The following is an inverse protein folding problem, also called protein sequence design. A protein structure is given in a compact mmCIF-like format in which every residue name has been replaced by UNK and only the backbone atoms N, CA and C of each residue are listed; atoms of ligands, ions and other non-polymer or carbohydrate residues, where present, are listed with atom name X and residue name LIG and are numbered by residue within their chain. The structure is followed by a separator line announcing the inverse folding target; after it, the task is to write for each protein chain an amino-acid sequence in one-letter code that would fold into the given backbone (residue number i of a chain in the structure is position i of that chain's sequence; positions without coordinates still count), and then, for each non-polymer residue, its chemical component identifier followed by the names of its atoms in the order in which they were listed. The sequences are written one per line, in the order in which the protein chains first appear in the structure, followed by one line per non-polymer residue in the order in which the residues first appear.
data_IF_470341342133
#
_entry.id   IF_470341342133
#
_cell.length_a   1.000
_cell.length_b   1.000
_cell.length_c   1.000
_cell.angle_alpha   90.00
_cell.angle_beta   90.00
_cell.angle_gamma   90.00
#
_symmetry.space_group_name_H-M   'P 1'
#
loop_
_entity.id
_entity.type
_entity.pdbx_description
1 polymer ?
#
# COMPACT_ATOMS: atom_id res chain seq x y z
N UNK A 1 55.25 26.96 50.92
CA UNK A 1 54.35 27.45 50.30
C UNK A 1 55.13 27.84 48.77
N UNK A 2 54.67 27.40 47.67
CA UNK A 2 53.46 27.00 46.97
C UNK A 2 53.89 25.91 45.52
N UNK A 3 52.93 24.88 45.72
CA UNK A 3 53.24 23.90 44.50
C UNK A 3 51.75 24.18 43.45
N UNK A 4 52.93 24.52 41.86
CA UNK A 4 51.49 24.83 41.36
C UNK A 4 51.10 23.79 40.62
N UNK A 5 50.07 23.27 40.50
CA UNK A 5 49.34 22.05 39.70
C UNK A 5 49.04 22.86 38.37
N UNK A 6 49.19 21.87 37.14
CA UNK A 6 49.01 22.52 35.95
C UNK A 6 47.33 22.24 35.91
N UNK A 7 46.38 22.68 35.75
CA UNK A 7 45.16 22.58 35.56
C UNK A 7 44.82 22.46 33.95
N UNK A 8 44.88 20.73 33.78
CA UNK A 8 44.39 20.55 32.73
C UNK A 8 42.96 20.47 32.19
N UNK A 9 42.36 21.50 30.83
CA UNK A 9 41.48 21.81 30.10
C UNK A 9 40.90 20.17 29.58
N UNK A 10 39.89 19.85 29.54
CA UNK A 10 39.55 18.50 29.35
C UNK A 10 38.12 19.35 28.37
N UNK A 11 39.02 19.28 27.24
CA UNK A 11 38.01 19.44 26.05
C UNK A 11 36.93 17.88 26.30
N UNK A 12 35.96 18.33 26.38
CA UNK A 12 34.51 17.40 26.52
C UNK A 12 34.17 17.85 24.87
N UNK A 13 34.68 17.06 23.89
CA UNK A 13 34.07 17.10 22.95
C UNK A 13 32.76 16.39 22.98
N UNK A 14 31.43 16.52 23.24
CA UNK A 14 29.80 16.01 23.10
C UNK A 14 29.64 15.99 21.10
N UNK A 15 30.20 14.61 20.97
CA UNK A 15 29.28 14.12 20.35
C UNK A 15 27.71 14.08 19.90
N UNK A 16 27.13 15.02 20.08
CA UNK A 16 25.40 14.62 19.17
C UNK A 16 24.75 13.57 18.61
N UNK A 17 25.14 12.53 19.09
CA UNK A 17 24.44 11.56 18.03
C UNK A 17 23.25 11.58 17.80
N UNK A 18 22.93 12.32 16.84
CA UNK A 18 21.35 12.26 16.04
C UNK A 18 20.82 10.19 15.83
N UNK A 19 20.66 9.63 16.82
CA UNK A 19 19.91 8.34 16.79
C UNK A 19 18.96 8.55 15.45
N UNK A 20 18.61 7.86 14.34
CA UNK A 20 18.10 8.48 13.04
C UNK A 20 17.24 7.61 13.19
N UNK A 21 16.17 8.01 13.45
CA UNK A 21 14.89 6.95 13.89
C UNK A 21 14.71 6.11 12.38
N UNK A 22 14.70 4.66 12.83
CA UNK A 22 14.05 3.96 11.75
C UNK A 22 12.57 4.53 11.28
N UNK A 23 12.46 5.33 10.21
CA UNK A 23 10.95 5.94 9.61
C UNK A 23 10.29 4.79 9.21
N UNK A 24 8.97 4.00 9.66
CA UNK A 24 8.31 3.79 8.59
C UNK A 24 8.13 4.17 7.61
N UNK A 25 7.95 2.98 6.64
CA UNK A 25 8.49 3.47 5.25
C UNK A 25 6.64 4.33 5.06
N UNK A 26 6.75 4.97 4.45
CA UNK A 26 4.96 5.70 4.17
C UNK A 26 4.50 5.26 2.70
N UNK A 27 2.93 4.79 2.55
CA UNK A 27 2.57 4.23 2.15
C UNK A 27 2.48 5.53 0.86
N UNK A 28 2.69 5.22 -0.07
CA UNK A 28 2.74 5.91 -1.74
C UNK A 28 1.54 6.09 -2.13
N UNK A 29 0.23 5.16 -2.03
CA UNK A 29 -1.21 5.43 -2.54
C UNK A 29 -1.51 5.97 -1.75
N UNK A 30 -2.32 6.77 -2.47
CA UNK A 30 -3.50 7.78 -2.11
C UNK A 30 -4.92 7.19 -2.34
N UNK A 31 -5.90 6.97 -0.89
CA UNK A 31 -6.74 6.29 -0.90
C UNK A 31 -7.11 5.10 -1.11
N UNK A 32 -5.70 4.58 -0.31
CA UNK A 32 -5.56 2.90 -0.72
C UNK A 32 -6.75 2.12 -0.35
N UNK A 33 -7.58 2.55 0.75
CA UNK A 33 -8.55 1.80 1.22
C UNK A 33 -10.31 2.22 0.66
N UNK A 34 -9.93 3.35 -0.57
CA UNK A 34 -11.32 3.94 -1.06
C UNK A 34 -12.31 4.35 -0.17
N UNK A 35 -11.88 4.91 0.60
CA UNK A 35 -12.44 5.41 2.46
C UNK A 35 -13.13 7.43 1.69
N UNK A 36 -12.45 7.57 1.11
CA UNK A 36 -12.70 9.03 0.75
C UNK A 36 -13.22 8.92 -0.85
N UNK A 37 -14.07 9.16 -1.39
CA UNK A 37 -15.10 9.18 -2.55
C UNK A 37 -15.44 10.59 -2.91
N UNK A 38 -14.62 11.72 -2.10
CA UNK A 38 -15.23 13.23 -2.11
C UNK A 38 -14.92 13.44 -3.53
N UNK A 39 -14.01 13.41 -4.76
CA UNK A 39 -14.05 13.73 -6.02
C UNK A 39 -15.17 13.68 -6.69
N UNK A 40 -16.45 13.34 -5.99
CA UNK A 40 -17.72 13.31 -6.37
C UNK A 40 -18.64 14.39 -5.92
N UNK A 41 -19.22 15.50 -6.19
CA UNK A 41 -19.89 16.64 -5.53
C UNK A 41 -21.15 16.49 -5.05
N UNK A 42 -20.84 16.48 -3.90
CA UNK A 42 -22.05 16.36 -2.91
C UNK A 42 -22.31 14.54 -2.64
N UNK A 43 -21.35 13.93 -2.46
CA UNK A 43 -21.42 12.42 -1.40
C UNK A 43 -20.17 12.46 -0.62
N UNK A 44 -20.17 12.47 0.40
CA UNK A 44 -18.65 12.07 1.10
C UNK A 44 -18.57 10.70 2.00
N UNK A 45 -19.22 10.16 1.83
CA UNK A 45 -19.18 8.84 2.08
C UNK A 45 -20.52 7.93 1.49
N UNK A 46 -20.21 7.00 1.18
CA UNK A 46 -21.94 5.86 0.70
C UNK A 46 -22.98 5.76 1.71
N UNK A 47 -23.76 5.37 1.59
CA UNK A 47 -24.78 5.06 2.62
C UNK A 47 -24.61 3.41 3.12
N UNK A 48 -24.69 3.26 4.32
CA UNK A 48 -24.93 1.77 4.32
C UNK A 48 -25.17 0.74 3.24
N UNK A 49 -24.83 0.09 2.73
CA UNK A 49 -25.46 -1.14 2.39
C UNK A 49 -25.96 -0.44 0.65
N UNK A 50 -25.15 0.74 0.48
CA UNK A 50 -24.94 1.34 -1.20
C UNK A 50 -23.62 0.77 -1.58
N UNK A 51 -23.77 1.21 -3.44
CA UNK A 51 -22.72 1.07 -3.96
C UNK A 51 -23.29 2.62 -4.97
N UNK A 52 -21.89 2.69 -5.74
CA UNK A 52 -22.26 3.72 -6.75
C UNK A 52 -20.84 3.43 -8.13
N UNK A 53 -20.82 3.85 -9.15
CA UNK A 53 -19.95 3.99 -10.06
C UNK A 53 -18.82 5.56 -9.59
N UNK A 54 -18.21 5.28 -10.36
CA UNK A 54 -17.13 6.71 -9.98
C UNK A 54 -16.18 7.22 -10.89
N UNK A 55 -16.31 7.73 -11.89
CA UNK A 55 -15.20 7.65 -12.76
C UNK A 55 -13.53 8.67 -12.38
N UNK A 56 -13.55 8.79 -11.25
CA UNK A 56 -12.46 9.11 -10.12
C UNK A 56 -12.78 9.25 -8.69
N UNK A 57 -11.64 8.69 -8.38
CA UNK A 57 -11.53 9.10 -6.67
C UNK A 57 -10.51 9.64 -6.44
N UNK A 58 -10.24 10.17 -4.76
CA UNK A 58 -8.96 11.26 -4.61
C UNK A 58 -7.96 10.00 -5.38
N UNK A 59 -7.13 10.05 -5.75
CA UNK A 59 -5.88 9.23 -5.85
C UNK A 59 -5.87 8.63 -6.93
N UNK A 60 -7.31 8.24 -7.74
CA UNK A 60 -7.55 6.61 -8.36
C UNK A 60 -8.52 7.90 -9.74
N UNK A 61 -8.18 6.74 -11.11
CA UNK A 61 -9.06 7.60 -12.23
C UNK A 61 -9.14 6.31 -13.23
N UNK A 62 -10.08 6.14 -13.62
CA UNK A 62 -10.67 5.20 -14.48
C UNK A 62 -10.26 5.38 -15.68
N UNK A 63 -9.38 4.57 -16.62
CA UNK A 63 -8.44 4.39 -17.33
C UNK A 63 -9.31 3.92 -18.57
N UNK A 64 -10.41 2.40 -18.82
CA UNK A 64 -11.25 2.16 -19.18
C UNK A 64 -11.95 1.58 -18.80
N UNK A 65 -13.26 1.21 -19.21
CA UNK A 65 -14.76 0.49 -18.84
C UNK A 65 -15.34 1.52 -18.45
N UNK A 66 -16.51 0.88 -17.50
CA UNK A 66 -18.19 1.67 -17.42
C UNK A 66 -17.66 2.51 -15.82
N UNK A 67 -16.17 2.00 -15.09
CA UNK A 67 -16.13 3.33 -13.91
C UNK A 67 -15.28 2.68 -12.82
N UNK A 68 -15.48 3.00 -11.43
CA UNK A 68 -14.74 2.51 -10.71
C UNK A 68 -16.01 1.87 -9.18
N UNK A 69 -16.82 1.15 -9.66
CA UNK A 69 -17.73 0.95 -8.53
C UNK A 69 -17.18 0.81 -6.90
N UNK A 70 -17.46 1.67 -6.19
CA UNK A 70 -17.56 1.72 -4.85
C UNK A 70 -18.37 1.19 -4.21
N UNK A 71 -18.18 0.14 -3.44
CA UNK A 71 -19.58 -0.50 -2.34
C UNK A 71 -19.16 -0.46 -0.55
N UNK A 72 -20.20 -0.56 0.18
CA UNK A 72 -20.10 -0.31 1.39
C UNK A 72 -20.96 -1.35 1.71
N UNK A 73 -20.53 -2.37 2.55
CA UNK A 73 -21.29 -3.38 3.20
C UNK A 73 -22.73 -4.01 1.87
N UNK A 74 -22.21 -4.11 0.89
CA UNK A 74 -22.88 -4.83 0.07
C UNK A 74 -21.73 -5.46 -1.28
N UNK A 75 -22.69 -7.29 -1.22
CA UNK A 75 -21.77 -7.92 -1.74
C UNK A 75 -20.75 -8.17 -1.02
N UNK A 76 -20.56 -8.35 0.42
CA UNK A 76 -19.15 -8.20 1.19
C UNK A 76 -19.41 -7.18 1.93
N UNK A 77 -18.39 -7.06 2.66
CA UNK A 77 -17.59 -6.09 3.56
C UNK A 77 -15.88 -5.47 3.28
N UNK A 78 -16.19 -4.98 3.64
CA UNK A 78 -14.68 -3.93 3.33
C UNK A 78 -13.48 -4.63 4.32
N UNK A 79 -12.32 -5.19 3.99
CA UNK A 79 -10.89 -5.21 4.43
C UNK A 79 -10.57 -4.30 5.32
N UNK A 80 -10.18 -3.44 5.11
CA UNK A 80 -9.79 -2.13 5.55
C UNK A 80 -11.32 -0.80 5.88
N UNK A 81 -11.66 -0.43 6.88
CA UNK A 81 -12.66 0.74 6.71
C UNK A 81 -13.78 0.44 6.66
N UNK A 82 -14.97 0.90 6.05
CA UNK A 82 -16.23 0.79 5.15
C UNK A 82 -16.77 0.22 3.92
N UNK A 83 -15.78 0.92 3.03
CA UNK A 83 -15.70 1.17 1.35
C UNK A 83 -14.57 0.14 0.76
N UNK A 84 -14.35 -0.65 -0.32
CA UNK A 84 -14.30 -1.08 -0.73
C UNK A 84 -14.08 -1.23 -2.51
N UNK A 85 -12.96 -1.97 -3.63
CA UNK A 85 -13.99 -1.49 -4.95
C UNK A 85 -14.26 -2.91 -6.11
N UNK A 86 -14.94 -2.93 -6.86
CA UNK A 86 -14.89 -3.32 -7.96
C UNK A 86 -14.65 -2.97 -9.14
N UNK A 87 -14.43 -3.77 -10.21
CA UNK A 87 -13.60 -3.85 -11.59
C UNK A 87 -14.66 -4.18 -12.72
N UNK A 88 -15.14 -5.32 -11.94
CA UNK A 88 -16.22 -5.21 -13.75
C UNK A 88 -17.75 -4.62 -12.64
N UNK A 89 -17.59 -3.40 -13.00
CA UNK A 89 -18.87 -3.06 -12.35
C UNK A 89 -20.07 -2.78 -13.14
N UNK A 90 -21.28 -1.42 -12.92
CA UNK A 90 -22.14 -1.42 -13.44
C UNK A 90 -22.26 -1.08 -15.22
N UNK A 91 -23.39 -1.09 -15.97
CA UNK A 91 -23.70 -1.03 -17.09
C UNK A 91 -23.17 -1.43 -18.09
N UNK A 92 -22.80 -1.28 -19.45
CA UNK A 92 -22.11 -1.52 -20.61
C UNK A 92 -20.84 -1.33 -20.64
N UNK A 93 -20.14 -2.50 -21.03
CA UNK A 93 -18.80 -2.65 -21.05
C UNK A 93 -17.93 -2.32 -19.57
N UNK A 94 -18.53 -3.19 -18.39
CA UNK A 94 -18.64 -2.81 -17.13
C UNK A 94 -16.65 -3.05 -16.94
N UNK A 95 -16.19 -4.07 -17.70
CA UNK A 95 -15.06 -4.61 -17.15
C UNK A 95 -13.99 -3.19 -17.32
N UNK A 96 -14.00 -2.80 -15.96
CA UNK A 96 -13.05 -1.50 -15.77
C UNK A 96 -11.49 -1.86 -15.88
N UNK A 97 -10.61 -0.15 -15.69
CA UNK A 97 -9.34 -0.56 -15.51
C UNK A 97 -9.38 1.07 -14.58
N UNK A 98 -8.60 1.04 -13.44
CA UNK A 98 -8.29 1.86 -13.04
C UNK A 98 -6.52 2.13 -12.39
N UNK A 99 -6.07 3.26 -12.63
CA UNK A 99 -5.44 3.46 -12.24
C UNK A 99 -4.30 5.22 -11.19
N UNK A 100 -3.16 4.77 -10.52
CA UNK A 100 -2.96 6.13 -9.93
C UNK A 100 -1.30 6.16 -10.47
N UNK A 101 -1.09 7.26 -10.42
CA UNK A 101 0.65 7.90 -10.78
C UNK A 101 1.35 8.09 -9.28
N UNK A 102 2.53 7.17 -8.74
CA UNK A 102 3.39 7.47 -7.63
C UNK A 102 4.40 8.20 -8.04
N UNK A 103 4.81 8.75 -7.52
CA UNK A 103 6.29 9.46 -7.25
C UNK A 103 7.28 8.43 -6.78
N UNK A 104 7.87 8.22 -7.05
CA UNK A 104 9.13 7.00 -6.50
C UNK A 104 10.70 7.58 -6.32
N UNK A 105 11.18 6.72 -5.88
CA UNK A 105 12.85 7.01 -6.56
C UNK A 105 13.50 6.07 -7.33
N UNK A 106 14.04 6.68 -8.58
CA UNK A 106 14.24 5.86 -9.62
C UNK A 106 15.40 4.57 -9.07
N UNK A 107 15.59 3.52 -9.59
CA UNK A 107 16.23 2.20 -8.99
C UNK A 107 15.57 1.94 -7.69
N UNK A 108 15.05 2.83 -6.47
CA UNK A 108 14.92 2.07 -5.33
C UNK A 108 13.84 0.98 -5.51
N UNK A 109 13.79 0.00 -4.90
CA UNK A 109 12.93 -1.40 -4.91
C UNK A 109 11.75 -0.97 -3.73
N UNK A 110 10.45 -1.29 -4.03
CA UNK A 110 9.14 -1.01 -3.37
C UNK A 110 8.25 -2.23 -3.35
N UNK A 111 7.73 -2.83 -2.08
CA UNK A 111 6.61 -3.56 -1.84
C UNK A 111 4.97 -2.89 -2.38
N UNK A 112 4.80 -3.32 -3.65
CA UNK A 112 3.05 -3.21 -3.65
C UNK A 112 2.42 -4.24 -2.90
N UNK A 113 1.29 -3.89 -2.22
CA UNK A 113 0.34 -4.86 -1.56
C UNK A 113 -0.85 -4.69 -1.57
N UNK A 114 -2.15 -5.45 -1.50
CA UNK A 114 -3.35 -4.99 -1.07
C UNK A 114 -4.12 -6.22 -1.30
N UNK A 115 -5.36 -6.14 -0.87
CA UNK A 115 -6.58 -7.37 -0.45
C UNK A 115 -7.27 -7.52 -1.58
N UNK A 116 -7.46 -8.84 -1.57
CA UNK A 116 -8.25 -9.50 -3.21
C UNK A 116 -8.87 -10.58 -2.70
N UNK A 117 -10.17 -10.07 -2.84
CA UNK A 117 -11.29 -11.58 -2.70
C UNK A 117 -12.09 -11.41 -4.07
N UNK A 118 -12.28 -12.61 -4.72
CA UNK A 118 -13.35 -12.95 -5.58
C UNK A 118 -15.01 -12.62 -4.21
N UNK A 119 -15.82 -12.05 -5.12
CA UNK A 119 -16.67 -11.88 -4.84
C UNK A 119 -17.57 -12.74 -4.17
N UNK A 120 -18.78 -12.46 -3.11
CA UNK A 120 -19.65 -13.67 -2.25
C UNK A 120 -20.37 -14.34 -3.64
N UNK A 121 -21.02 -15.30 -3.30
CA UNK A 121 -22.39 -15.62 -3.83
C UNK A 121 -21.62 -15.72 -5.56
N UNK A 122 -20.61 -15.73 -6.30
CA UNK A 122 -20.59 -15.98 -7.45
C UNK A 122 -20.30 -17.30 -7.54
N UNK A 123 -20.66 -18.48 -7.45
CA UNK A 123 -19.66 -19.42 -7.63
C UNK A 123 -20.53 -20.71 -8.59
N UNK A 124 -21.87 -20.03 -9.20
CA UNK A 124 -22.34 -20.24 -10.20
C UNK A 124 -22.30 -19.21 -11.57
N UNK A 125 -21.59 -18.61 -11.53
CA UNK A 125 -21.07 -17.29 -12.22
C UNK A 125 -20.05 -18.26 -13.27
N UNK A 126 -19.52 -17.63 -14.62
CA UNK A 126 -18.64 -17.96 -15.35
C UNK A 126 -17.32 -17.99 -14.39
N UNK A 127 -16.30 -18.95 -14.52
CA UNK A 127 -15.29 -19.30 -13.68
C UNK A 127 -13.54 -17.91 -14.22
N UNK A 128 -14.35 -17.21 -14.67
CA UNK A 128 -13.49 -15.89 -15.26
C UNK A 128 -14.25 -14.47 -14.34
N UNK A 129 -15.33 -14.48 -14.22
CA UNK A 129 -15.84 -13.26 -13.66
C UNK A 129 -15.35 -12.57 -12.33
N UNK A 130 -14.77 -13.01 -11.56
CA UNK A 130 -13.57 -12.10 -10.64
C UNK A 130 -12.43 -12.02 -11.14
N UNK A 131 -11.82 -12.02 -12.76
CA UNK A 131 -10.87 -11.85 -12.63
C UNK A 131 -10.09 -10.47 -12.95
N UNK A 132 -8.90 -10.67 -12.28
CA UNK A 132 -8.08 -9.34 -12.30
C UNK A 132 -6.77 -8.66 -12.86
N UNK A 133 -6.27 -8.02 -13.53
CA UNK A 133 -4.71 -8.05 -13.78
C UNK A 133 -4.13 -6.94 -12.83
N UNK A 134 -2.79 -6.97 -12.45
CA UNK A 134 -2.57 -5.69 -12.01
C UNK A 134 -1.21 -5.03 -12.65
N UNK A 135 -0.97 -4.15 -13.02
CA UNK A 135 0.49 -3.31 -13.64
C UNK A 135 1.20 -2.51 -13.19
N UNK A 136 2.40 -2.55 -13.32
CA UNK A 136 3.50 -1.54 -12.86
C UNK A 136 4.21 -0.94 -14.04
N UNK A 137 3.83 0.25 -14.56
CA UNK A 137 4.62 1.02 -15.77
C UNK A 137 3.98 0.04 -17.38
N UNK A 138 2.66 -0.49 -17.23
CA UNK A 138 1.99 -1.42 -18.21
C UNK A 138 2.56 -2.98 -18.43
N UNK A 139 3.74 -3.03 -17.49
CA UNK A 139 3.88 -3.91 -17.49
C UNK A 139 3.07 -5.25 -16.15
N UNK A 140 2.15 -6.08 -16.91
CA UNK A 140 1.88 -7.37 -16.08
C UNK A 140 2.19 -7.95 -15.02
N UNK A 141 2.15 -7.99 -13.73
CA UNK A 141 2.66 -8.62 -12.19
C UNK A 141 1.58 -9.87 -12.39
N UNK A 142 2.32 -11.02 -12.35
CA UNK A 142 2.33 -12.33 -12.28
C UNK A 142 2.12 -12.79 -10.71
N UNK A 143 1.19 -13.71 -10.72
CA UNK A 143 0.18 -14.06 -10.59
C UNK A 143 -0.89 -12.94 -11.25
N UNK A 144 -1.99 -13.23 -11.97
CA UNK A 144 -3.24 -12.38 -12.41
C UNK A 144 -4.48 -13.20 -11.22
N UNK A 145 -5.08 -11.99 -10.42
CA UNK A 145 -6.02 -12.73 -9.95
C UNK A 145 -7.28 -13.34 -9.94
N UNK A 146 -7.35 -13.78 -9.53
CA UNK A 146 -8.93 -14.61 -9.51
C UNK A 146 -9.71 -15.81 -8.33
N UNK A 147 -10.35 -16.73 -8.70
CA UNK A 147 -11.30 -17.40 -7.78
C UNK A 147 -12.56 -17.41 -7.84
N UNK A 148 -13.33 -18.44 -7.18
CA UNK A 148 -14.78 -18.61 -7.12
C UNK A 148 -14.62 -18.22 -5.62
N UNK A 149 -16.58 -17.70 -5.06
CA UNK A 149 -16.51 -17.84 -3.62
C UNK A 149 -17.94 -18.02 -3.60
N UNK A 150 -18.06 -19.50 -2.59
CA UNK A 150 -19.53 -19.77 -2.69
C UNK A 150 -20.12 -19.45 -1.20
N UNK A 151 -19.44 -18.48 -0.43
CA UNK A 151 -19.78 -17.95 0.51
C UNK A 151 -20.57 -17.01 0.89
N UNK A 152 -21.38 -16.06 1.49
CA UNK A 152 -22.49 -15.34 1.26
C UNK A 152 -21.32 -14.26 2.01
N UNK A 153 -19.86 -14.31 2.00
CA UNK A 153 -18.85 -13.10 2.43
C UNK A 153 -17.52 -13.22 2.08
N UNK A 154 -16.39 -12.15 2.21
CA UNK A 154 -15.62 -12.16 1.48
C UNK A 154 -14.58 -13.00 2.09
N UNK A 155 -13.88 -13.68 1.17
CA UNK A 155 -12.55 -14.39 1.71
C UNK A 155 -11.16 -13.54 1.44
N UNK A 156 -11.03 -12.58 1.83
CA UNK A 156 -9.92 -11.91 1.67
C UNK A 156 -8.31 -12.18 1.83
N UNK A 157 -7.72 -11.95 0.87
CA UNK A 157 -6.30 -12.44 0.61
C UNK A 157 -5.10 -11.84 0.31
N UNK A 158 -4.09 -11.02 0.74
CA UNK A 158 -3.07 -10.51 0.43
C UNK A 158 -2.07 -10.99 -0.30
N UNK A 159 -2.11 -9.92 -1.16
CA UNK A 159 -0.97 -10.16 -2.44
C UNK A 159 0.04 -9.33 -2.10
N UNK A 160 1.11 -9.51 -2.77
CA UNK A 160 2.34 -8.21 -2.84
C UNK A 160 3.29 -9.11 -3.38
N UNK A 161 4.03 -7.47 -4.43
CA UNK A 161 4.68 -7.66 -5.24
C UNK A 161 5.81 -6.81 -5.37
N UNK A 162 6.98 -7.59 -5.56
CA UNK A 162 8.01 -6.85 -5.41
C UNK A 162 8.12 -5.94 -6.89
N UNK A 163 8.40 -4.45 -6.79
CA UNK A 163 8.65 -3.77 -8.25
C UNK A 163 9.55 -2.56 -8.06
N UNK A 164 9.99 -1.67 -8.75
CA UNK A 164 11.25 -0.85 -9.24
C UNK A 164 10.80 0.20 -9.55
N UNK A 165 11.10 1.41 -8.66
CA UNK A 165 10.38 2.86 -8.65
C UNK A 165 11.32 2.63 -10.08
N UNK A 166 11.18 4.13 -10.91
CA UNK A 166 11.68 4.87 -12.24
C UNK A 166 11.49 6.10 -11.82
N UNK A 167 11.20 6.43 -11.14
CA UNK A 167 11.21 8.60 -10.51
C UNK A 167 9.63 8.34 -10.45
N UNK A 168 8.65 7.96 -11.76
CA UNK A 168 7.23 8.60 -11.79
C UNK A 168 6.91 7.40 -12.00
N UNK A 169 5.61 6.65 -11.63
CA UNK A 169 5.13 5.03 -11.94
C UNK A 169 3.75 5.07 -11.89
N UNK A 170 3.10 4.33 -12.62
CA UNK A 170 1.71 4.11 -13.02
C UNK A 170 1.20 2.94 -12.54
N UNK A 171 0.47 2.48 -11.29
CA UNK A 171 0.27 1.37 -11.17
C UNK A 171 -1.34 1.14 -11.65
N UNK A 172 -1.50 0.15 -12.25
CA UNK A 172 -2.79 -0.24 -12.48
C UNK A 172 -3.54 -1.45 -11.93
N UNK A 173 -4.80 -1.39 -11.56
CA UNK A 173 -6.04 -2.61 -11.80
C UNK A 173 -6.74 -2.67 -12.24
N UNK A 174 -7.09 -3.75 -13.56
CA UNK A 174 -8.42 -4.00 -14.27
C UNK A 174 -8.72 -5.47 -14.17
N UNK A 175 -10.13 -5.20 -14.08
CA UNK A 175 -11.02 -6.07 -14.14
C UNK A 175 -10.81 -6.74 -15.78
N UNK A 176 -11.34 -8.31 -16.15
CA UNK A 176 -10.65 -8.85 -17.25
C UNK A 176 -11.80 -10.32 -17.49
N UNK A 177 -12.06 -10.58 -18.45
CA UNK A 177 -12.69 -11.96 -18.62
C UNK A 177 -14.42 -11.40 -18.92
N UNK A 178 -15.28 -12.40 -18.43
CA UNK A 178 -16.75 -12.04 -18.38
C UNK A 178 -17.04 -10.72 -18.13
N UNK A 179 -17.63 -9.94 -18.87
CA UNK A 179 -18.49 -8.93 -18.29
C UNK A 179 -19.88 -9.22 -17.79
N UNK A 180 -20.47 -9.23 -16.91
CA UNK A 180 -21.46 -9.54 -16.52
C UNK A 180 -22.31 -8.89 -15.06
N UNK A 181 -21.09 -7.94 -14.35
CA UNK A 181 -21.82 -6.83 -13.62
C UNK A 181 -21.50 -7.54 -12.31
N UNK A 182 -20.22 -8.49 -11.83
CA UNK A 182 -20.16 -9.49 -10.99
C UNK A 182 -18.31 -9.44 -10.86
N UNK A 183 -17.41 -8.64 -10.30
CA UNK A 183 -15.95 -8.33 -10.42
C UNK A 183 -15.54 -8.67 -9.07
N UNK A 184 -14.32 -9.54 -9.17
CA UNK A 184 -13.80 -9.71 -7.85
C UNK A 184 -13.13 -8.39 -7.17
N UNK A 185 -13.32 -8.12 -5.58
CA UNK A 185 -13.02 -6.99 -4.46
C UNK A 185 -11.55 -6.87 -4.32
N UNK A 186 -11.44 -5.47 -4.29
CA UNK A 186 -10.22 -5.00 -4.23
C UNK A 186 -10.17 -3.88 -2.86
N UNK A 187 -9.35 -3.99 -1.95
CA UNK A 187 -9.28 -3.02 -0.76
C UNK A 187 -7.54 -3.06 -0.34
N UNK A 188 -7.42 -1.97 0.66
CA UNK A 188 -5.76 -1.55 1.30
C UNK A 188 -4.63 -2.01 0.22
N UNK A 189 -4.89 -1.19 -0.74
CA UNK A 189 -3.99 -1.11 -1.47
C UNK A 189 -2.14 -0.31 -0.77
N UNK A 190 -1.09 -0.53 -0.82
CA UNK A 190 -0.18 0.16 -0.28
C UNK A 190 1.46 -0.35 -1.29
N UNK A 191 2.06 1.07 -1.76
CA UNK A 191 3.43 0.86 -1.79
C UNK A 191 4.12 1.40 -0.94
N UNK A 192 4.94 0.94 -0.43
CA UNK A 192 6.01 1.04 0.41
C UNK A 192 7.47 0.74 0.24
N UNK A 193 8.49 1.55 0.18
CA UNK A 193 10.12 1.87 0.05
C UNK A 193 10.35 0.59 0.58
N UNK A 194 11.21 -0.42 0.29
CA UNK A 194 11.83 -1.72 0.89
C UNK A 194 13.42 -1.02 1.05
N UNK A 195 13.85 -0.64 2.13
CA UNK A 195 15.37 -0.38 2.59
C UNK A 195 16.07 -1.46 2.15
N UNK A 196 17.01 -0.78 1.77
CA UNK A 196 18.18 -1.58 1.24
C UNK A 196 19.15 -2.10 2.24
N UNK A 197 19.86 -4.01 2.22
CA UNK A 197 20.51 -4.04 3.20
C UNK A 197 21.82 -3.43 3.35
N UNK A 198 21.99 -2.11 2.71
CA UNK A 198 23.35 -1.76 3.14
C UNK A 198 22.38 -0.50 4.24
N UNK A 199 21.80 -0.26 3.84
CA UNK A 199 20.87 0.61 4.85
C UNK A 199 20.75 0.19 6.18
N UNK A 200 20.25 -1.08 6.30
CA UNK A 200 20.06 -1.83 7.95
C UNK A 200 21.41 -2.69 8.39
N UNK A 201 22.45 -2.48 7.67
CA UNK A 201 23.58 -2.79 7.70
C UNK A 201 24.35 -2.01 8.81
N UNK A 202 24.45 -0.65 7.89
CA UNK A 202 24.64 0.38 8.43
C UNK A 202 24.19 1.22 9.78
N UNK A 203 23.22 0.94 9.76
CA UNK A 203 21.59 1.26 11.12
C UNK A 203 22.17 -0.02 12.50
N UNK A 204 21.92 -1.03 12.19
CA UNK A 204 22.82 -2.37 12.65
C UNK A 204 24.55 -2.01 13.60
N UNK A 205 25.04 -1.48 12.74
CA UNK A 205 26.74 -1.07 12.81
C UNK A 205 26.89 0.42 13.82
N UNK A 206 26.02 1.34 13.49
CA UNK A 206 25.02 2.54 14.37
C UNK A 206 24.94 1.71 15.78
N UNK A 207 24.25 1.01 16.03
CA UNK A 207 23.61 0.37 17.55
C UNK A 207 24.88 -0.04 17.85
N UNK A 208 25.58 -1.06 16.98
CA UNK A 208 26.55 -2.08 17.58
C UNK A 208 27.73 -0.61 18.25
N UNK A 209 27.92 0.55 17.89
CA UNK A 209 29.04 1.05 18.44
C UNK A 209 27.87 2.15 19.63
N UNK A 210 26.58 1.99 19.15
CA UNK A 210 26.44 2.78 20.50
C UNK A 210 26.37 1.69 21.54
N UNK A 211 25.85 0.65 21.42
CA UNK A 211 26.07 -0.27 22.78
C UNK A 211 27.44 -0.60 23.37
N UNK A 212 28.16 -0.98 22.31
CA UNK A 212 30.25 -0.95 22.56
C UNK A 212 30.23 0.75 23.84
N UNK A 213 30.02 1.91 23.74
CA UNK A 213 30.59 3.23 24.22
C UNK A 213 29.13 2.90 25.53
N UNK A 214 27.66 3.23 25.15
CA UNK A 214 27.07 2.51 26.96
C UNK A 214 27.51 1.62 28.06
N UNK A 215 28.80 0.27 27.21
CA UNK A 215 29.25 -0.77 28.52
C UNK A 215 30.10 -0.35 28.64
N UNK A 216 31.23 0.19 28.07
CA UNK A 216 32.50 1.00 28.51
C UNK A 216 32.27 2.32 29.74
N UNK A 217 30.78 3.15 29.42
CA UNK A 217 31.10 3.93 30.54
C UNK A 217 30.24 3.73 31.56
N UNK A 218 29.33 2.04 31.63
CA UNK A 218 29.54 1.24 32.72
C UNK A 218 30.64 0.65 33.34
N UNK A 219 31.71 -0.01 32.59
CA UNK A 219 32.68 -0.13 33.28
C UNK A 219 33.58 0.86 33.99
N UNK A 220 33.60 1.71 33.28
CA UNK A 220 34.27 3.37 34.38
C UNK A 220 33.49 4.19 35.49
N UNK A 221 32.03 3.62 35.36
CA UNK A 221 31.63 4.34 36.69
C UNK A 221 31.27 2.97 37.58
N UNK A 222 31.61 2.05 37.47
CA UNK A 222 32.09 0.99 38.74
C UNK A 222 33.25 0.49 39.34
#
# INVERSE_FOLDING_TARGET
MKRHTPTGIALALALGIAAGSASASTNLVVNGSFEDISASPGIQQLANNTWNVFNSLPGWTTVSGAGIEVRRNVAGVAQDGVQFVELDSHNANPNSTMQQVLSTVSGQSYSLSFWYSPRPDTATRPTDTNNMSVFWNGTTLLPTLSGTNNTGSHIWQNYTYAVTGTGTDILRFGAFGTQDTYGGSLDNVSVTAVPEPGSLAMLLAGLGLMGGVARRRKAMQA
#
